data_IF_100401264762
#
_entry.id   IF_100401264762
#
_cell.length_a   1.000
_cell.length_b   1.000
_cell.length_c   1.000
_cell.angle_alpha   90.00
_cell.angle_beta   90.00
_cell.angle_gamma   90.00
#
_symmetry.space_group_name_H-M   'P 1'
#
loop_
_entity.id
_entity.type
_entity.pdbx_description
1 polymer ?
#
# COMPACT_ATOMS: atom_id res chain seq x y z
N UNK A 1 -10.47 11.83 6.78
CA UNK A 1 -11.14 10.44 6.26
C UNK A 1 -10.41 9.11 7.08
N UNK A 2 -11.17 8.08 7.36
CA UNK A 2 -10.76 6.71 7.98
C UNK A 2 -9.54 6.09 7.20
N UNK A 3 -8.52 5.84 8.09
CA UNK A 3 -7.82 4.71 6.82
C UNK A 3 -8.37 3.14 7.42
N UNK A 4 -8.71 2.50 6.59
CA UNK A 4 -8.80 1.07 6.77
C UNK A 4 -7.91 0.10 6.34
N UNK A 5 -7.56 -1.00 6.77
CA UNK A 5 -6.56 -1.64 6.37
C UNK A 5 -7.42 -3.26 5.78
N UNK A 6 -7.17 -3.45 5.09
CA UNK A 6 -7.67 -5.05 4.52
C UNK A 6 -6.61 -5.99 5.09
N UNK A 7 -7.49 -7.24 5.73
CA UNK A 7 -6.45 -8.24 6.07
C UNK A 7 -5.04 -8.93 4.97
N UNK A 8 -5.49 -8.54 3.95
CA UNK A 8 -4.44 -8.47 2.69
C UNK A 8 -3.61 -7.44 2.94
N UNK A 9 -4.08 -6.09 2.95
CA UNK A 9 -2.78 -5.12 3.53
C UNK A 9 -2.19 -5.85 4.83
N UNK A 10 -2.74 -5.97 5.46
CA UNK A 10 -1.87 -6.44 6.98
C UNK A 10 -0.78 -7.26 7.05
N UNK A 11 -1.19 -8.48 6.11
CA UNK A 11 -0.09 -9.89 5.86
C UNK A 11 0.31 -9.13 4.73
N UNK A 12 0.57 -8.13 4.08
CA UNK A 12 1.33 -7.60 3.26
C UNK A 12 2.43 -6.68 3.85
N UNK A 13 2.14 -5.97 4.53
CA UNK A 13 2.45 -5.35 5.87
C UNK A 13 3.65 -6.14 6.67
N UNK A 14 3.43 -7.20 7.61
CA UNK A 14 3.91 -8.10 8.10
C UNK A 14 5.47 -9.17 6.94
N UNK A 15 4.58 -9.69 6.35
CA UNK A 15 5.49 -10.26 4.74
C UNK A 15 6.76 -9.11 4.79
N UNK A 16 6.81 -7.95 4.28
CA UNK A 16 7.70 -7.20 4.07
C UNK A 16 8.48 -6.61 5.26
N UNK A 17 7.48 -6.41 6.35
CA UNK A 17 8.60 -6.49 7.44
C UNK A 17 10.05 -7.30 7.82
N UNK A 18 8.69 -8.90 8.09
CA UNK A 18 9.72 -9.66 8.44
C UNK A 18 10.79 -10.15 7.58
N UNK A 19 10.62 -10.30 6.20
CA UNK A 19 11.84 -9.98 4.82
C UNK A 19 12.90 -9.27 5.62
N UNK A 20 12.56 -7.75 5.51
CA UNK A 20 13.66 -6.98 5.86
C UNK A 20 14.44 -7.09 7.18
N UNK A 21 13.47 -7.91 8.15
CA UNK A 21 13.97 -8.01 9.74
C UNK A 21 15.30 -8.76 9.73
N UNK A 22 15.04 -9.74 8.90
CA UNK A 22 16.29 -11.15 8.78
C UNK A 22 17.41 -10.63 8.30
N UNK A 23 17.39 -9.09 7.53
CA UNK A 23 18.48 -8.83 6.82
C UNK A 23 19.30 -6.94 7.95
N UNK A 24 18.12 -6.35 7.68
CA UNK A 24 18.17 -5.11 8.82
C UNK A 24 16.73 -4.64 9.57
N UNK A 25 16.75 -5.08 10.79
CA UNK A 25 15.98 -4.44 12.06
C UNK A 25 15.99 -2.90 11.38
N UNK A 26 17.10 -1.91 11.55
CA UNK A 26 16.24 -0.56 11.51
C UNK A 26 16.38 -0.35 10.61
N UNK A 27 16.11 -0.82 8.99
CA UNK A 27 15.79 -0.50 7.85
C UNK A 27 13.73 -0.99 7.57
N UNK A 28 14.05 -2.38 8.67
CA UNK A 28 12.71 -3.14 8.47
C UNK A 28 11.42 -1.97 9.29
N UNK A 29 11.86 -1.54 10.45
CA UNK A 29 11.01 -0.70 11.02
C UNK A 29 10.86 0.32 10.55
N UNK A 30 11.93 1.09 9.82
CA UNK A 30 11.86 2.53 9.72
C UNK A 30 10.90 2.39 8.01
N UNK A 31 10.69 1.27 7.34
CA UNK A 31 10.21 1.31 6.36
C UNK A 31 8.86 0.83 6.90
N UNK A 32 8.74 0.07 7.34
CA UNK A 32 7.27 -0.11 8.15
C UNK A 32 6.52 1.17 8.51
N UNK A 33 7.03 2.35 9.61
CA UNK A 33 6.99 3.27 9.96
C UNK A 33 6.39 4.17 9.00
N UNK A 34 7.18 4.15 7.61
CA UNK A 34 7.05 4.80 6.60
C UNK A 34 5.82 4.30 5.81
N UNK A 35 5.62 3.19 5.51
CA UNK A 35 4.37 2.92 4.76
C UNK A 35 3.02 3.63 6.25
N UNK A 36 3.33 3.08 7.14
CA UNK A 36 2.10 3.61 8.16
C UNK A 36 1.35 5.09 8.12
N UNK A 37 3.12 6.19 7.98
CA UNK A 37 3.05 7.71 7.61
C UNK A 37 1.95 7.95 6.61
N UNK A 38 2.76 7.65 5.56
CA UNK A 38 2.53 7.71 4.33
C UNK A 38 1.04 8.13 3.94
N UNK A 39 0.25 6.31 4.74
CA UNK A 39 -1.29 6.31 4.65
C UNK A 39 -1.99 6.68 5.54
N UNK A 40 -1.47 8.05 6.21
CA UNK A 40 -2.49 8.63 7.26
C UNK A 40 -2.18 10.06 6.60
N UNK A 41 -1.29 10.38 5.56
CA UNK A 41 -1.37 11.55 5.05
C UNK A 41 -2.16 11.12 3.98
N UNK A 42 -3.31 10.44 3.85
CA UNK A 42 -4.13 9.79 2.56
C UNK A 42 -5.81 9.98 3.16
N UNK A 43 -5.77 9.99 4.57
CA UNK A 43 -6.97 11.22 5.78
C UNK A 43 -7.34 12.32 5.14
N UNK A 44 -6.28 13.11 4.98
CA UNK A 44 -6.05 14.53 4.89
C UNK A 44 -5.92 14.59 3.14
N UNK A 45 -5.16 13.77 2.42
CA UNK A 45 -5.30 13.99 0.69
C UNK A 45 -5.49 13.11 0.35
N UNK A 46 -6.57 12.16 -0.08
CA UNK A 46 -7.28 10.66 -0.35
C UNK A 46 -7.24 10.87 -1.84
N UNK A 47 -6.37 12.46 -2.45
CA UNK A 47 -6.44 11.80 -4.04
C UNK A 47 -4.62 12.23 -3.99
N UNK A 48 -4.03 12.23 -3.11
CA UNK A 48 -2.45 12.35 -2.98
C UNK A 48 -1.72 10.99 -4.05
N UNK A 49 -2.65 9.95 -4.12
CA UNK A 49 -2.25 8.82 -5.29
C UNK A 49 -2.70 8.84 -6.44
N UNK A 50 -2.01 8.78 -7.85
CA UNK A 50 -2.48 8.80 -8.69
C UNK A 50 -3.43 7.42 -8.82
N UNK A 51 -4.41 6.97 -10.02
CA UNK A 51 -5.24 6.16 -10.61
C UNK A 51 -4.19 4.99 -10.98
N UNK A 52 -4.38 3.73 -10.53
CA UNK A 52 -3.41 2.64 -10.26
C UNK A 52 -3.95 2.16 -11.93
N UNK A 53 -3.11 2.14 -13.01
CA UNK A 53 -3.07 1.81 -14.17
C UNK A 53 -3.32 0.23 -14.21
N UNK A 54 -2.11 -0.23 -13.60
CA UNK A 54 -2.54 -1.93 -13.46
C UNK A 54 -3.77 -2.39 -13.21
N UNK A 55 -4.95 -1.68 -12.43
CA UNK A 55 -5.67 -2.28 -12.33
C UNK A 55 -7.25 -1.91 -12.76
N UNK A 56 -6.62 -0.68 -13.89
CA UNK A 56 -7.84 -0.03 -14.59
C UNK A 56 -9.07 -0.70 -14.89
N UNK A 57 -8.66 -1.68 -15.11
CA UNK A 57 -9.72 -3.12 -15.67
C UNK A 57 -10.64 -3.56 -14.87
N UNK A 58 -10.03 -3.39 -13.38
CA UNK A 58 -10.61 -3.87 -12.23
C UNK A 58 -11.12 -2.81 -11.93
N UNK A 59 -13.27 -2.86 -11.21
CA UNK A 59 -14.05 -1.71 -11.02
C UNK A 59 -13.43 -1.59 -9.60
N UNK A 60 -13.59 0.05 -9.08
CA UNK A 60 -13.10 -0.16 -7.66
C UNK A 60 -12.63 1.25 -7.97
N UNK A 61 -12.30 2.09 -8.70
CA UNK A 61 -10.90 3.16 -9.00
C UNK A 61 -9.52 2.97 -8.37
N UNK A 62 -8.98 2.20 -8.54
CA UNK A 62 -7.98 1.92 -7.46
C UNK A 62 -6.49 3.27 -7.75
N UNK A 63 -6.53 3.26 -6.16
CA UNK A 63 -5.02 4.02 -6.58
C UNK A 63 -3.89 3.75 -6.15
N UNK A 64 -2.78 4.57 -6.47
CA UNK A 64 -1.68 4.26 -5.68
C UNK A 64 -0.36 5.28 -5.41
N UNK A 65 -0.09 4.90 -3.94
CA UNK A 65 0.68 6.40 -3.10
C UNK A 65 2.26 5.30 -2.84
N UNK A 66 2.79 6.04 -3.56
CA UNK A 66 4.61 5.43 -3.33
C UNK A 66 4.90 6.03 -1.86
N UNK A 67 5.11 5.14 -1.31
CA UNK A 67 5.56 5.55 0.13
C UNK A 67 6.92 5.32 0.80
N UNK A 68 7.43 4.37 -0.11
CA UNK A 68 9.30 4.54 0.15
C UNK A 68 9.43 4.50 -1.59
N UNK A 69 11.00 4.68 -1.64
CA UNK A 69 11.70 4.33 -2.94
C UNK A 69 10.98 2.90 -3.91
N UNK A 70 10.98 1.92 -3.11
CA UNK A 70 10.35 0.66 -3.92
C UNK A 70 8.95 0.06 -3.86
N UNK A 71 8.07 0.45 -2.29
CA UNK A 71 7.04 0.23 -2.03
C UNK A 71 6.19 1.41 -2.02
N UNK A 72 4.77 0.67 -2.63
CA UNK A 72 3.51 1.56 -2.32
C UNK A 72 2.29 1.34 -1.87
N UNK A 73 1.36 1.76 -1.75
CA UNK A 73 0.01 1.74 -1.23
C UNK A 73 -0.71 1.72 -1.79
N UNK A 74 -1.40 0.59 -2.46
CA UNK A 74 -3.02 0.84 -2.96
C UNK A 74 -4.00 0.50 -2.65
N UNK A 75 -5.15 1.31 -2.62
CA UNK A 75 -5.77 1.64 -1.63
C UNK A 75 -7.55 2.06 -2.88
N UNK A 76 -8.21 2.31 -2.35
CA UNK A 76 -9.39 2.86 -2.57
C UNK A 76 -10.59 3.95 -1.70
N UNK A 77 -11.05 5.05 -2.66
CA UNK A 77 -11.51 6.27 -1.52
C UNK A 77 -13.02 5.96 -1.36
N UNK A 78 -14.04 5.15 -0.71
CA UNK A 78 -14.92 4.27 -0.33
C UNK A 78 -15.97 5.49 1.03
N UNK A 79 -16.70 6.77 0.16
CA UNK A 79 -17.12 7.39 1.09
C UNK A 79 -16.55 8.11 2.11
N UNK A 80 -16.30 7.92 3.26
CA UNK A 80 -15.49 8.58 4.05
C UNK A 80 -13.95 7.64 4.88
N UNK A 81 -14.22 6.26 3.96
CA UNK A 81 -12.81 5.58 4.17
C UNK A 81 -11.55 5.74 3.47
N UNK A 82 -10.55 5.69 3.58
CA UNK A 82 -9.55 5.51 2.63
C UNK A 82 -9.15 3.73 2.63
N UNK A 83 -9.60 2.55 1.83
CA UNK A 83 -9.34 1.27 2.05
C UNK A 83 -8.18 1.01 1.86
N UNK A 84 -6.98 0.75 2.14
CA UNK A 84 -5.82 0.24 1.87
C UNK A 84 -6.11 -1.24 1.22
N UNK A 85 -5.93 -1.64 0.51
CA UNK A 85 -6.39 -3.33 -0.48
C UNK A 85 -4.53 -3.74 -0.12
N UNK A 86 -3.82 -3.51 -0.62
CA UNK A 86 -1.95 -3.96 -0.51
C UNK A 86 -1.48 -2.90 -0.39
N UNK A 87 -0.17 -3.96 0.23
CA UNK A 87 1.35 -2.79 0.60
C UNK A 87 1.99 -3.44 -0.66
N UNK A 88 2.48 -3.14 -1.69
CA UNK A 88 3.06 -3.75 -3.20
C UNK A 88 4.56 -2.88 -3.25
N UNK A 89 5.56 -3.94 -3.55
CA UNK A 89 7.20 -3.89 -4.09
C UNK A 89 6.78 -3.75 -5.51
N UNK A 90 6.98 -2.69 -6.02
CA UNK A 90 7.40 -2.33 -7.17
C UNK A 90 8.33 -3.32 -8.30
N UNK A 91 8.97 -3.64 -7.79
CA UNK A 91 10.30 -4.71 -7.90
C UNK A 91 9.96 -6.30 -8.43
N UNK A 92 8.67 -6.10 -7.79
CA UNK A 92 8.05 -7.75 -8.37
C UNK A 92 7.04 -7.48 -9.39
N UNK A 93 6.83 -8.75 -9.78
CA UNK A 93 6.08 -8.92 -11.46
C UNK A 93 4.87 -8.28 -11.24
N UNK A 94 4.73 -7.32 -12.25
CA UNK A 94 3.21 -6.75 -12.01
C UNK A 94 1.66 -7.32 -12.09
N UNK A 95 2.19 -7.79 -12.89
CA UNK A 95 1.05 -9.48 -12.62
C UNK A 95 0.39 -9.86 -11.81
N UNK A 96 1.31 -10.23 -10.63
CA UNK A 96 0.77 -10.43 -9.17
C UNK A 96 0.06 -9.48 -8.43
N UNK A 97 0.37 -8.08 -9.06
CA UNK A 97 -0.57 -7.07 -8.33
C UNK A 97 -2.03 -7.39 -9.12
N UNK A 98 -2.27 -7.58 -9.72
CA UNK A 98 -3.33 -8.14 -10.34
C UNK A 98 -4.24 -9.04 -9.69
N UNK A 99 -3.83 -10.11 -9.48
CA UNK A 99 -3.87 -11.61 -8.92
C UNK A 99 -4.30 -11.18 -7.52
N UNK A 100 -3.92 -10.28 -6.98
CA UNK A 100 -3.79 -10.26 -5.51
C UNK A 100 -5.33 -9.57 -4.67
N UNK A 101 -5.51 -8.41 -5.72
CA UNK A 101 -6.57 -7.49 -5.31
C UNK A 101 -8.38 -8.19 -6.46
#
# INVERSE_FOLDING_TARGET
MRIVWTTQAQEDLEAIYQYWLQMNETYATRLYNSLINEADILASQPKAGALERLLEHIPGHYRSLLADKCHKLVYTIEGNDIVIHAVWDCRQNPDYLTSKI
#
